data_IF_438356380625
#
_entry.id   IF_438356380625
#
_cell.length_a   1.000
_cell.length_b   1.000
_cell.length_c   1.000
_cell.angle_alpha   90.00
_cell.angle_beta   90.00
_cell.angle_gamma   90.00
#
_symmetry.space_group_name_H-M   'P 1'
#
loop_
_entity.id
_entity.type
_entity.pdbx_description
1 polymer ?
#
# COMPACT_ATOMS: atom_id res chain seq x y z
N UNK A 1 -21.19 4.33 -31.52
CA UNK A 1 -20.21 3.33 -31.32
C UNK A 1 -20.83 3.08 -29.71
N UNK A 2 -20.93 1.58 -29.11
CA UNK A 2 -21.81 1.44 -28.19
C UNK A 2 -20.87 1.68 -26.69
N UNK A 3 -19.60 1.24 -27.17
CA UNK A 3 -19.15 1.66 -25.35
C UNK A 3 -18.61 3.31 -25.20
N UNK A 4 -18.43 4.35 -26.34
CA UNK A 4 -18.25 5.70 -26.22
C UNK A 4 -19.58 5.80 -25.42
N UNK A 5 -20.84 5.59 -25.73
CA UNK A 5 -22.04 5.96 -25.68
C UNK A 5 -22.71 5.02 -24.26
N UNK A 6 -21.56 3.77 -23.59
CA UNK A 6 -21.61 3.50 -22.06
C UNK A 6 -21.20 4.17 -21.20
N UNK A 7 -19.47 4.66 -21.66
CA UNK A 7 -18.82 5.45 -20.62
C UNK A 7 -19.43 6.61 -20.55
N UNK A 8 -19.96 7.29 -21.46
CA UNK A 8 -21.07 8.61 -21.54
C UNK A 8 -21.87 8.46 -19.74
N UNK A 9 -22.56 7.47 -19.93
CA UNK A 9 -23.39 6.82 -19.44
C UNK A 9 -22.96 6.52 -17.84
N UNK A 10 -22.14 6.26 -17.97
CA UNK A 10 -21.08 6.04 -16.48
C UNK A 10 -20.19 6.80 -15.80
N UNK A 11 -20.08 7.92 -16.40
CA UNK A 11 -19.17 9.27 -16.27
C UNK A 11 -17.77 9.13 -16.26
N UNK A 12 -17.40 8.27 -17.79
CA UNK A 12 -16.08 7.92 -18.45
C UNK A 12 -15.72 8.86 -19.41
N UNK A 13 -16.84 9.57 -19.72
CA UNK A 13 -16.59 10.79 -20.96
C UNK A 13 -17.39 11.74 -20.08
N UNK A 14 -17.43 12.98 -20.38
CA UNK A 14 -18.12 13.99 -20.76
C UNK A 14 -18.79 14.43 -22.02
N UNK A 15 -20.29 14.87 -21.26
CA UNK A 15 -21.35 14.85 -22.41
C UNK A 15 -22.06 16.53 -22.48
N UNK A 16 -22.23 16.90 -23.89
CA UNK A 16 -23.22 18.25 -23.53
C UNK A 16 -23.76 17.99 -24.57
N UNK A 17 -25.22 18.25 -24.92
CA UNK A 17 -26.26 17.98 -25.43
C UNK A 17 -27.34 18.87 -25.16
N UNK A 18 -27.49 19.88 -26.00
CA UNK A 18 -28.83 20.90 -26.14
C UNK A 18 -29.86 20.33 -27.40
N UNK A 19 -31.03 20.37 -26.98
CA UNK A 19 -32.81 20.09 -27.96
C UNK A 19 -31.89 20.62 -28.77
N UNK A 20 -32.25 20.59 -30.28
CA UNK A 20 -32.37 21.46 -31.71
C UNK A 20 -33.20 22.48 -31.59
N UNK A 21 -34.66 21.73 -31.65
CA UNK A 21 -35.93 22.02 -31.27
C UNK A 21 -36.68 21.66 -30.48
N UNK A 22 -37.83 22.40 -30.67
CA UNK A 22 -38.97 21.66 -29.68
C UNK A 22 -39.38 20.48 -29.76
N UNK A 23 -39.71 19.47 -28.14
CA UNK A 23 -39.91 18.48 -28.40
C UNK A 23 -40.55 18.01 -27.19
N UNK A 24 -41.59 17.50 -28.24
CA UNK A 24 -43.16 17.14 -27.42
C UNK A 24 -42.52 15.94 -26.35
N UNK A 25 -43.36 15.71 -24.56
CA UNK A 25 -43.15 14.78 -24.07
C UNK A 25 -44.36 14.37 -23.13
N UNK A 26 -44.36 13.39 -23.17
CA UNK A 26 -45.59 12.95 -21.95
C UNK A 26 -45.40 13.64 -20.82
N UNK A 27 -45.05 14.88 -20.58
CA UNK A 27 -44.85 16.17 -19.49
C UNK A 27 -44.92 17.29 -19.75
N UNK A 28 -44.87 17.60 -21.43
CA UNK A 28 -44.90 19.11 -21.59
C UNK A 28 -44.22 19.36 -22.71
N UNK A 29 -43.64 20.51 -23.23
CA UNK A 29 -42.84 20.87 -24.32
C UNK A 29 -41.67 21.15 -23.57
N UNK A 30 -40.87 20.25 -24.27
CA UNK A 30 -39.13 20.43 -24.02
C UNK A 30 -38.91 21.85 -25.26
N UNK A 31 -37.99 22.96 -24.97
CA UNK A 31 -38.30 23.84 -25.91
C UNK A 31 -36.32 23.79 -26.43
N UNK A 32 -36.25 24.17 -27.59
CA UNK A 32 -35.09 24.15 -28.10
C UNK A 32 -34.36 25.26 -26.79
N UNK A 33 -32.76 24.18 -26.79
CA UNK A 33 -31.73 24.96 -25.79
C UNK A 33 -31.62 24.61 -24.80
N UNK A 34 -32.74 23.34 -24.48
CA UNK A 34 -32.68 22.77 -23.26
C UNK A 34 -31.76 21.83 -23.18
N UNK A 35 -30.59 21.39 -22.25
CA UNK A 35 -29.84 20.63 -22.21
C UNK A 35 -29.13 20.32 -20.80
N UNK A 36 -28.30 19.40 -21.01
CA UNK A 36 -27.64 18.91 -19.86
C UNK A 36 -26.10 19.11 -19.95
N UNK A 37 -24.97 19.16 -19.34
CA UNK A 37 -23.73 19.16 -18.84
C UNK A 37 -23.38 18.32 -18.15
N UNK A 38 -22.73 17.36 -18.68
CA UNK A 38 -21.87 16.19 -17.23
C UNK A 38 -20.68 16.39 -17.28
N UNK A 39 -20.11 16.31 -16.81
CA UNK A 39 -18.36 16.32 -16.37
C UNK A 39 -17.95 14.66 -16.14
N UNK A 40 -16.81 14.10 -16.48
CA UNK A 40 -16.38 12.89 -16.37
C UNK A 40 -16.14 12.97 -14.88
N UNK A 41 -16.70 11.78 -14.52
CA UNK A 41 -16.80 11.68 -12.81
C UNK A 41 -15.82 10.51 -12.50
N UNK A 42 -15.08 9.67 -13.72
CA UNK A 42 -14.22 8.71 -13.47
C UNK A 42 -13.22 8.26 -14.52
N UNK A 43 -12.36 7.44 -14.60
CA UNK A 43 -11.53 7.34 -15.93
C UNK A 43 -11.85 6.79 -16.82
N UNK A 44 -12.17 7.53 -18.01
CA UNK A 44 -12.61 6.71 -19.30
C UNK A 44 -11.91 5.72 -20.08
N UNK A 45 -11.91 4.80 -21.22
CA UNK A 45 -10.84 3.89 -21.64
C UNK A 45 -11.20 4.59 -23.03
N UNK A 46 -9.73 4.40 -23.35
CA UNK A 46 -9.67 5.09 -25.01
C UNK A 46 -8.55 3.91 -25.92
N UNK A 47 -8.14 4.34 -26.96
CA UNK A 47 -6.72 3.80 -27.45
C UNK A 47 -5.84 4.57 -27.43
N UNK A 48 -4.11 4.53 -27.31
CA UNK A 48 -2.96 5.57 -26.96
C UNK A 48 -3.04 6.46 -27.61
N UNK A 49 -3.57 6.32 -29.14
CA UNK A 49 -3.45 7.67 -29.89
C UNK A 49 -4.19 8.50 -29.72
N UNK A 50 -5.31 8.55 -28.98
CA UNK A 50 -6.65 9.56 -28.75
C UNK A 50 -5.73 10.69 -27.70
N UNK A 51 -5.21 10.11 -26.79
CA UNK A 51 -4.46 10.93 -25.85
C UNK A 51 -2.91 10.97 -25.86
N UNK A 52 -2.78 11.00 -27.05
CA UNK A 52 -1.27 11.51 -27.74
C UNK A 52 -0.26 10.31 -27.12
N UNK A 53 -0.37 9.44 -27.15
CA UNK A 53 0.25 8.37 -27.50
C UNK A 53 1.14 7.51 -28.70
N UNK A 54 2.05 7.17 -28.87
CA UNK A 54 2.10 6.35 -30.45
C UNK A 54 1.39 4.97 -30.03
N UNK A 55 1.03 4.65 -31.15
CA UNK A 55 0.15 3.49 -31.79
C UNK A 55 0.91 1.95 -31.19
N UNK A 56 2.60 2.02 -31.21
CA UNK A 56 2.95 0.81 -30.90
C UNK A 56 3.00 0.69 -29.47
N UNK A 57 2.86 1.82 -28.23
CA UNK A 57 2.98 1.77 -27.27
C UNK A 57 2.60 0.26 -26.21
N UNK A 58 1.67 -0.27 -26.80
CA UNK A 58 0.81 -1.50 -26.11
C UNK A 58 2.24 -2.54 -26.54
N UNK A 59 2.44 -2.76 -27.65
CA UNK A 59 3.02 -3.93 -28.13
C UNK A 59 4.44 -3.62 -27.34
N UNK A 60 5.01 -2.56 -27.15
CA UNK A 60 6.37 -2.38 -26.56
C UNK A 60 6.30 -2.44 -24.73
N UNK A 61 4.99 -2.01 -24.36
CA UNK A 61 4.54 -2.53 -22.58
C UNK A 61 4.64 -4.43 -23.13
N UNK A 62 3.83 -5.23 -23.81
CA UNK A 62 3.98 -6.11 -23.88
C UNK A 62 4.95 -7.06 -24.26
N UNK A 63 6.33 -6.55 -24.89
CA UNK A 63 7.06 -6.84 -25.28
C UNK A 63 8.09 -6.48 -23.51
N UNK A 64 8.19 -5.78 -23.26
CA UNK A 64 8.58 -6.17 -21.48
C UNK A 64 8.45 -6.79 -20.56
N UNK A 65 7.16 -6.46 -20.58
CA UNK A 65 6.14 -7.48 -19.42
C UNK A 65 6.68 -8.71 -19.35
N UNK A 66 6.57 -9.41 -21.10
CA UNK A 66 6.57 -10.75 -21.13
C UNK A 66 8.36 -11.05 -20.97
N UNK A 67 9.01 -10.23 -21.18
CA UNK A 67 10.50 -10.82 -21.00
C UNK A 67 10.87 -10.76 -19.19
N UNK A 68 10.00 -9.96 -18.77
CA UNK A 68 10.61 -9.71 -17.23
C UNK A 68 9.59 -11.18 -17.01
N UNK A 69 8.19 -11.55 -17.40
CA UNK A 69 8.04 -12.92 -16.89
C UNK A 69 9.03 -14.31 -17.09
N UNK A 70 9.82 -14.36 -18.89
CA UNK A 70 10.52 -14.91 -19.02
C UNK A 70 11.90 -15.48 -18.39
N UNK A 71 12.26 -13.92 -18.01
CA UNK A 71 13.69 -14.13 -17.40
C UNK A 71 13.18 -14.46 -15.80
N UNK A 72 11.94 -14.83 -15.36
CA UNK A 72 11.89 -14.67 -13.71
C UNK A 72 12.28 -13.59 -12.84
N UNK A 73 12.21 -12.10 -13.20
CA UNK A 73 12.47 -11.27 -12.51
C UNK A 73 11.09 -11.03 -11.76
N UNK A 74 9.67 -11.43 -11.84
CA UNK A 74 8.20 -11.37 -11.43
C UNK A 74 7.74 -12.98 -12.13
N UNK A 75 6.90 -13.16 -11.41
CA UNK A 75 6.16 -14.37 -11.53
C UNK A 75 4.86 -13.47 -12.59
N UNK A 76 4.21 -12.81 -12.42
CA UNK A 76 3.39 -11.38 -12.73
C UNK A 76 3.06 -10.68 -12.60
N UNK A 77 2.40 -9.87 -13.04
CA UNK A 77 2.27 -8.46 -13.54
C UNK A 77 0.96 -7.51 -13.95
N UNK A 78 0.20 -6.43 -13.55
CA UNK A 78 -0.87 -5.97 -14.44
C UNK A 78 -0.02 -4.55 -14.27
N UNK A 79 -0.13 -4.18 -15.12
CA UNK A 79 -0.05 -2.73 -15.90
C UNK A 79 -1.19 -1.73 -16.02
N UNK A 80 -1.46 -0.71 -15.94
CA UNK A 80 -2.58 0.52 -15.75
C UNK A 80 -1.80 1.48 -16.43
N UNK A 81 -2.35 2.29 -17.29
CA UNK A 81 -1.42 3.31 -17.85
C UNK A 81 -2.43 4.30 -18.46
N UNK A 82 -2.61 5.66 -17.53
CA UNK A 82 -4.03 6.60 -17.91
C UNK A 82 -3.31 8.09 -18.46
N UNK A 83 -3.81 8.74 -19.26
CA UNK A 83 -3.48 9.81 -19.55
C UNK A 83 -4.48 10.72 -19.79
N UNK A 84 -4.68 12.10 -19.71
CA UNK A 84 -5.57 12.92 -19.83
C UNK A 84 -7.69 12.28 -19.13
N UNK A 85 -6.98 11.81 -18.02
CA UNK A 85 -8.83 10.94 -17.43
C UNK A 85 -8.73 9.46 -18.70
N UNK A 86 -8.18 8.99 -19.75
CA UNK A 86 -8.71 7.90 -19.77
C UNK A 86 -7.23 6.72 -20.11
N UNK A 87 -7.80 5.45 -19.36
CA UNK A 87 -6.99 4.35 -19.53
C UNK A 87 -6.83 3.65 -20.55
N UNK A 88 -5.45 3.72 -20.98
CA UNK A 88 -5.31 3.14 -22.59
C UNK A 88 -4.58 1.74 -22.71
N UNK A 89 -3.76 1.36 -21.27
CA UNK A 89 -3.68 0.32 -20.80
C UNK A 89 -4.33 -0.44 -19.83
N UNK A 90 -5.00 -1.91 -19.81
CA UNK A 90 -4.87 -2.16 -18.66
C UNK A 90 -4.84 -3.72 -18.93
N UNK A 91 -3.58 -4.43 -18.85
CA UNK A 91 -3.12 -5.65 -19.16
C UNK A 91 -2.50 -6.29 -17.78
N UNK A 92 -2.57 -7.61 -18.05
CA UNK A 92 -2.19 -8.43 -17.10
C UNK A 92 -1.05 -9.67 -17.34
N UNK A 93 -0.26 -9.96 -17.23
CA UNK A 93 1.05 -10.80 -17.85
C UNK A 93 1.37 -12.39 -16.96
N UNK A 94 1.57 -12.98 -17.20
CA UNK A 94 2.02 -14.39 -16.14
C UNK A 94 1.12 -15.08 -15.23
N UNK A 95 1.52 -15.65 -13.91
CA UNK A 95 0.80 -16.22 -13.00
C UNK A 95 1.05 -15.36 -11.70
N UNK A 96 0.60 -15.40 -10.52
CA UNK A 96 0.19 -15.02 -9.23
C UNK A 96 1.84 -15.41 -8.39
N UNK A 97 2.23 -16.58 -8.50
CA UNK A 97 3.51 -17.40 -8.34
C UNK A 97 3.52 -18.14 -9.26
N UNK A 98 5.58 -18.52 -9.13
CA UNK A 98 6.21 -19.71 -10.27
C UNK A 98 5.76 -21.16 -9.32
N UNK A 99 5.14 -21.84 -8.20
CA UNK A 99 4.51 -23.15 -8.15
C UNK A 99 3.46 -23.19 -8.80
N UNK A 100 2.34 -22.35 -8.95
CA UNK A 100 1.16 -22.20 -9.36
C UNK A 100 0.73 -21.57 -10.28
N UNK A 101 -0.27 -22.74 -11.05
CA UNK A 101 -0.70 -22.19 -12.65
C UNK A 101 -1.54 -21.65 -12.44
N UNK A 102 -1.52 -20.69 -11.43
CA UNK A 102 -3.33 -19.58 -11.62
C UNK A 102 -2.89 -18.10 -12.21
N UNK A 103 -3.56 -17.52 -13.38
CA UNK A 103 -2.95 -16.54 -13.97
C UNK A 103 -3.39 -15.26 -13.27
N UNK A 104 -2.75 -14.17 -13.48
CA UNK A 104 -3.06 -12.80 -12.76
C UNK A 104 -3.87 -12.46 -14.10
N UNK A 105 -5.05 -12.08 -13.62
CA UNK A 105 -6.13 -11.39 -14.11
C UNK A 105 -5.81 -9.78 -13.92
N UNK A 106 -7.08 -8.88 -14.78
CA UNK A 106 -7.10 -7.84 -14.19
C UNK A 106 -7.92 -7.07 -12.68
N UNK A 107 -8.51 -8.54 -11.93
CA UNK A 107 -8.99 -8.50 -11.02
C UNK A 107 -8.14 -9.38 -9.77
N UNK A 108 -7.21 -9.44 -10.16
CA UNK A 108 -5.95 -10.22 -8.93
C UNK A 108 -5.40 -9.20 -8.27
N UNK A 109 -5.51 -9.69 -6.43
CA UNK A 109 -5.66 -8.54 -5.99
C UNK A 109 -4.24 -8.95 -5.11
N UNK A 110 -3.83 -7.68 -4.78
CA UNK A 110 -2.11 -7.64 -4.94
C UNK A 110 -1.79 -6.66 -3.49
N UNK A 111 -1.44 -7.12 -2.15
CA UNK A 111 -0.67 -6.10 -0.96
C UNK A 111 -0.16 -5.10 -1.45
N UNK A 112 -0.70 -3.69 -1.74
CA UNK A 112 -0.13 -2.42 -1.50
C UNK A 112 1.22 -2.22 -1.30
N UNK A 113 1.59 -2.79 -0.26
CA UNK A 113 2.59 -2.54 0.66
C UNK A 113 2.73 -1.30 1.15
N UNK A 114 4.07 -0.43 0.71
CA UNK A 114 4.10 1.08 0.88
C UNK A 114 3.31 2.15 0.20
N UNK A 115 2.72 1.63 -0.81
CA UNK A 115 1.88 2.48 -1.55
C UNK A 115 0.89 2.80 -0.66
N UNK A 116 0.24 1.95 0.51
CA UNK A 116 -0.70 1.82 1.70
C UNK A 116 -0.67 3.61 2.50
N UNK A 117 0.76 4.14 2.65
CA UNK A 117 1.01 5.28 2.89
C UNK A 117 0.35 6.27 2.28
N UNK A 118 0.74 6.33 0.76
CA UNK A 118 0.35 7.58 -0.30
C UNK A 118 -0.99 7.43 -0.31
N UNK A 119 -2.18 6.34 -0.35
CA UNK A 119 -3.29 6.26 -0.27
C UNK A 119 -4.10 6.06 0.66
N UNK A 120 -3.35 5.81 2.11
CA UNK A 120 -4.64 5.36 3.07
C UNK A 120 -3.66 6.42 4.11
N UNK A 121 -2.63 6.18 4.54
CA UNK A 121 -2.34 7.11 5.77
C UNK A 121 -2.17 8.48 5.83
N UNK A 122 -1.23 8.98 4.61
CA UNK A 122 -1.29 10.52 3.78
C UNK A 122 -2.74 10.97 3.77
N UNK A 123 -3.73 10.13 3.36
CA UNK A 123 -4.86 10.46 3.17
C UNK A 123 -5.63 11.01 4.00
N UNK A 124 -5.83 10.08 5.25
CA UNK A 124 -6.07 10.14 6.39
C UNK A 124 -6.07 11.14 7.51
N UNK A 125 -4.80 11.63 7.52
CA UNK A 125 -3.31 12.56 8.12
C UNK A 125 -3.93 13.77 7.40
N UNK A 126 -4.64 14.03 6.37
CA UNK A 126 -4.83 14.91 5.91
C UNK A 126 -6.19 15.68 5.69
N UNK A 127 -6.91 14.94 5.63
CA UNK A 127 -8.48 14.36 6.16
C UNK A 127 -8.86 15.41 7.66
N UNK A 128 -7.67 14.93 8.76
CA UNK A 128 -7.74 15.52 9.83
C UNK A 128 -7.64 16.87 9.92
N UNK A 129 -6.60 16.65 9.17
CA UNK A 129 -5.75 18.31 9.12
C UNK A 129 -7.22 19.01 8.17
N UNK A 130 -7.35 19.26 7.55
CA UNK A 130 -8.48 19.86 6.75
C UNK A 130 -9.66 20.04 7.69
N UNK A 131 -9.76 19.09 8.84
CA UNK A 131 -11.17 19.54 9.83
C UNK A 131 -10.40 19.93 11.07
N UNK A 132 -9.30 20.63 10.96
CA UNK A 132 -8.49 21.48 11.74
C UNK A 132 -8.16 21.11 12.92
N UNK A 133 -8.21 19.80 13.20
CA UNK A 133 -8.05 18.55 14.18
C UNK A 133 -6.42 18.80 14.93
N UNK A 134 -5.44 18.60 13.67
CA UNK A 134 -4.12 19.03 13.80
C UNK A 134 -3.20 20.21 13.04
N UNK A 135 -2.71 20.26 13.59
CA UNK A 135 -1.56 21.65 12.60
C UNK A 135 -0.34 20.36 12.23
N UNK A 136 0.09 20.90 10.79
CA UNK A 136 1.18 19.77 10.56
C UNK A 136 2.30 19.74 11.18
N UNK A 137 2.45 21.65 11.44
CA UNK A 137 4.00 21.84 12.49
C UNK A 137 3.43 22.26 13.62
N UNK A 138 2.50 21.43 13.97
CA UNK A 138 2.81 21.55 15.53
C UNK A 138 3.21 20.11 16.26
N UNK A 139 3.51 20.12 17.24
CA UNK A 139 4.20 18.59 17.87
C UNK A 139 3.31 17.21 17.81
N UNK A 140 3.88 16.51 17.23
CA UNK A 140 2.71 15.25 17.19
C UNK A 140 2.55 14.14 18.73
N UNK A 141 3.29 14.74 19.42
CA UNK A 141 3.36 14.50 20.74
C UNK A 141 2.04 14.65 21.52
N UNK A 142 1.73 15.75 20.91
CA UNK A 142 0.07 16.40 21.36
C UNK A 142 -0.97 15.17 21.49
N UNK A 143 -0.93 14.61 20.40
CA UNK A 143 -2.24 13.23 19.76
C UNK A 143 -1.32 12.38 20.30
N UNK A 144 -0.01 12.15 20.26
CA UNK A 144 0.63 10.63 20.41
C UNK A 144 1.25 10.33 21.77
N UNK A 145 0.55 10.83 22.75
CA UNK A 145 1.41 10.76 24.38
C UNK A 145 2.45 10.30 24.19
N UNK A 146 3.01 8.98 23.83
CA UNK A 146 4.00 8.03 23.46
C UNK A 146 5.22 8.63 23.17
N UNK A 147 5.34 10.17 22.18
CA UNK A 147 6.33 10.73 21.64
C UNK A 147 6.91 11.42 23.11
N UNK A 148 6.19 11.73 24.22
CA UNK A 148 6.40 12.67 24.65
C UNK A 148 7.68 12.40 25.61
N UNK A 149 8.42 12.31 24.70
CA UNK A 149 9.81 11.48 25.38
C UNK A 149 10.76 12.69 24.93
N UNK A 150 11.68 12.82 25.24
CA UNK A 150 12.91 14.14 25.55
C UNK A 150 13.20 14.36 23.81
N UNK A 151 14.21 13.29 23.11
CA UNK A 151 14.56 12.76 22.35
C UNK A 151 13.17 13.48 20.92
N UNK A 152 11.58 13.23 21.43
CA UNK A 152 10.71 12.63 20.15
C UNK A 152 9.84 13.69 20.50
N UNK A 153 9.30 14.77 21.63
CA UNK A 153 8.35 15.70 21.96
C UNK A 153 8.27 16.43 20.57
N UNK A 154 9.37 17.07 20.25
CA UNK A 154 9.29 18.27 19.08
C UNK A 154 9.02 17.49 17.78
N UNK A 155 8.71 16.57 17.34
CA UNK A 155 8.78 15.79 16.05
C UNK A 155 7.21 16.14 15.86
N UNK A 156 7.16 16.99 14.51
CA UNK A 156 6.38 16.99 14.00
C UNK A 156 5.87 16.16 12.48
N UNK A 157 4.38 16.50 12.99
CA UNK A 157 3.78 15.57 11.51
C UNK A 157 4.14 15.82 9.89
N UNK A 158 4.27 17.06 9.97
CA UNK A 158 5.35 16.84 8.86
C UNK A 158 6.37 16.44 8.61
N UNK A 159 7.39 16.29 9.90
CA UNK A 159 8.71 15.62 9.98
C UNK A 159 8.30 14.21 9.63
N UNK A 160 7.45 14.07 10.26
CA UNK A 160 6.82 12.28 10.06
C UNK A 160 6.43 11.86 8.81
N UNK A 161 5.84 12.83 8.28
CA UNK A 161 5.28 12.90 6.70
C UNK A 161 6.96 12.77 6.01
N UNK A 162 7.55 13.31 5.48
CA UNK A 162 8.65 13.53 4.71
C UNK A 162 9.77 12.62 5.11
N UNK A 163 9.35 11.76 6.37
CA UNK A 163 10.33 10.36 6.93
C UNK A 163 11.45 11.52 7.64
N UNK A 164 11.67 12.83 8.07
CA UNK A 164 12.48 13.65 8.20
C UNK A 164 12.90 13.39 10.03
N UNK A 165 12.45 12.67 10.94
CA UNK A 165 12.29 12.41 12.44
C UNK A 165 13.67 11.89 12.57
N UNK A 166 14.50 11.36 11.74
CA UNK A 166 15.67 10.55 12.12
C UNK A 166 15.24 9.50 12.79
N UNK A 167 13.98 8.86 13.08
CA UNK A 167 13.87 7.51 13.47
C UNK A 167 14.39 6.18 12.19
N UNK A 168 14.82 5.22 13.12
CA UNK A 168 15.03 3.68 12.18
C UNK A 168 14.04 3.59 11.29
N UNK A 169 14.63 3.10 10.00
CA UNK A 169 13.87 2.68 9.38
C UNK A 169 12.98 1.25 9.42
N UNK A 170 13.59 0.77 10.44
CA UNK A 170 13.05 -0.57 10.48
C UNK A 170 13.24 -0.72 12.01
N UNK A 171 12.31 -1.97 12.82
CA UNK A 171 12.89 -2.66 14.17
C UNK A 171 13.24 -4.03 14.01
N UNK A 172 14.00 -4.81 14.69
CA UNK A 172 14.67 -5.74 14.62
C UNK A 172 13.66 -6.57 15.26
N UNK A 173 12.26 -6.87 14.61
CA UNK A 173 10.85 -7.69 15.27
C UNK A 173 11.26 -8.93 16.29
N UNK A 174 12.32 -9.82 15.18
CA UNK A 174 12.43 -10.96 15.28
C UNK A 174 13.09 -11.23 16.40
N UNK A 175 14.25 -10.22 16.81
CA UNK A 175 15.02 -10.05 18.99
C UNK A 175 13.59 -9.73 19.57
N UNK A 176 12.68 -9.05 19.42
CA UNK A 176 11.64 -8.72 20.26
C UNK A 176 10.81 -9.88 20.54
N UNK A 177 10.92 -10.53 19.67
CA UNK A 177 9.60 -12.15 19.97
C UNK A 177 10.35 -12.88 20.41
N UNK A 178 11.95 -13.38 20.14
CA UNK A 178 12.39 -14.27 20.96
C UNK A 178 13.13 -14.15 22.13
N UNK A 179 13.25 -15.41 22.75
CA UNK A 179 13.66 -14.86 24.28
C UNK A 179 15.10 -14.76 24.18
N UNK A 180 16.07 -14.11 24.86
CA UNK A 180 17.66 -14.07 24.68
C UNK A 180 17.97 -15.31 25.94
N UNK A 181 17.22 -15.37 26.85
CA UNK A 181 17.13 -16.75 27.94
C UNK A 181 17.41 -17.69 27.08
N UNK A 182 16.67 -18.01 26.25
CA UNK A 182 16.87 -19.50 25.70
C UNK A 182 17.73 -19.88 24.59
N UNK A 183 18.71 -18.73 24.26
CA UNK A 183 19.72 -19.55 23.15
C UNK A 183 21.07 -18.25 23.53
N UNK A 184 21.85 -19.00 22.61
CA UNK A 184 23.59 -18.54 22.56
C UNK A 184 23.96 -18.16 21.58
N UNK A 185 24.19 -17.00 21.41
CA UNK A 185 25.16 -16.52 19.90
C UNK A 185 23.91 -15.32 19.28
N UNK A 186 23.91 -15.56 17.64
CA UNK A 186 23.11 -14.73 17.11
C UNK A 186 21.73 -15.32 16.82
N UNK A 187 20.91 -14.76 16.69
CA UNK A 187 19.31 -15.35 16.51
C UNK A 187 19.19 -15.29 14.75
N UNK A 188 19.56 -15.14 14.29
CA UNK A 188 20.12 -15.57 12.82
C UNK A 188 21.46 -15.23 12.40
N UNK A 189 22.38 -15.84 11.80
CA UNK A 189 23.57 -15.79 11.09
C UNK A 189 23.68 -16.64 9.56
N UNK A 190 24.32 -15.54 8.80
CA UNK A 190 24.68 -16.01 7.02
C UNK A 190 24.99 -16.67 6.58
N UNK A 191 26.09 -17.52 7.83
CA UNK A 191 26.50 -18.80 7.35
C UNK A 191 26.38 -19.79 8.55
N UNK A 192 25.80 -21.13 8.04
CA UNK A 192 25.39 -22.13 9.64
C UNK A 192 26.75 -22.15 10.41
N UNK A 193 26.50 -22.31 11.91
CA UNK A 193 27.45 -22.58 12.53
C UNK A 193 26.95 -23.58 13.97
N UNK A 194 27.70 -23.50 14.61
CA UNK A 194 27.14 -24.27 15.76
C UNK A 194 25.98 -24.09 16.86
N UNK A 195 25.29 -23.07 16.63
CA UNK A 195 24.28 -22.21 17.29
C UNK A 195 22.83 -22.36 16.21
N UNK A 196 23.33 -21.69 14.72
CA UNK A 196 21.91 -21.47 13.83
C UNK A 196 23.12 -22.99 12.71
N UNK A 197 21.82 -23.29 12.73
CA UNK A 197 21.61 -24.74 12.11
C UNK A 197 20.24 -25.22 11.30
N UNK A 198 19.38 -24.30 11.42
CA UNK A 198 17.73 -23.69 11.32
C UNK A 198 18.31 -23.34 9.98
N UNK A 199 17.76 -23.69 8.28
CA UNK A 199 17.71 -22.69 7.06
C UNK A 199 16.31 -22.15 7.14
N UNK A 200 16.60 -20.34 7.20
CA UNK A 200 15.42 -20.00 6.84
C UNK A 200 15.36 -19.48 5.62
N UNK A 201 16.16 -18.86 4.86
CA UNK A 201 16.22 -18.24 3.60
C UNK A 201 18.13 -18.44 3.18
N UNK A 202 17.93 -17.70 1.59
CA UNK A 202 19.59 -17.52 1.22
C UNK A 202 20.14 -16.33 2.20
N UNK A 203 21.34 -17.17 3.14
CA UNK A 203 22.02 -16.64 3.86
C UNK A 203 21.47 -16.33 5.09
N UNK A 204 20.56 -16.96 5.15
CA UNK A 204 19.93 -16.76 6.84
C UNK A 204 19.78 -17.77 7.51
N UNK A 205 20.40 -18.14 8.56
CA UNK A 205 20.24 -19.34 9.16
C UNK A 205 19.88 -19.22 11.16
N UNK A 206 19.08 -19.53 11.17
CA UNK A 206 18.07 -19.64 12.08
C UNK A 206 18.84 -19.94 13.62
N UNK A 207 18.61 -19.80 14.78
CA UNK A 207 19.06 -20.64 15.71
C UNK A 207 18.39 -21.41 16.66
N UNK A 208 18.97 -22.39 16.97
CA UNK A 208 18.35 -23.70 17.02
C UNK A 208 17.37 -23.96 18.59
N UNK A 209 17.86 -23.31 19.53
CA UNK A 209 17.24 -23.16 20.71
C UNK A 209 16.29 -21.92 20.79
N UNK A 210 16.47 -20.68 19.94
CA UNK A 210 15.34 -20.18 20.10
C UNK A 210 14.48 -19.91 20.16
N UNK A 211 13.83 -19.63 21.36
CA UNK A 211 12.25 -19.87 21.68
C UNK A 211 11.49 -18.79 21.77
N UNK A 212 10.31 -18.39 20.91
CA UNK A 212 9.23 -17.17 21.51
C UNK A 212 8.99 -16.90 22.70
N UNK A 213 8.78 -15.84 22.90
CA UNK A 213 8.33 -14.98 24.48
C UNK A 213 7.26 -15.22 24.55
N UNK A 214 7.14 -16.14 25.60
CA UNK A 214 5.66 -16.73 26.33
C UNK A 214 4.91 -15.59 27.20
N UNK A 215 5.49 -14.61 27.16
CA UNK A 215 4.83 -13.41 28.12
C UNK A 215 4.42 -12.22 27.36
N UNK A 216 4.75 -12.26 25.66
CA UNK A 216 4.08 -11.63 25.00
C UNK A 216 4.06 -12.32 23.65
N UNK A 217 3.52 -13.72 23.52
CA UNK A 217 3.05 -14.64 22.46
C UNK A 217 2.47 -15.55 22.78
N UNK A 218 1.65 -16.23 22.17
CA UNK A 218 1.19 -17.58 22.85
C UNK A 218 0.79 -18.66 21.21
N UNK A 219 0.62 -19.82 21.24
CA UNK A 219 0.48 -20.72 20.16
C UNK A 219 -1.22 -20.89 19.89
N UNK A 220 -1.79 -20.62 20.64
CA UNK A 220 -3.15 -20.94 21.07
C UNK A 220 -3.56 -19.40 21.39
N UNK A 221 -5.16 -19.37 20.85
CA UNK A 221 -6.44 -17.77 20.97
C UNK A 221 -6.82 -17.89 22.15
N UNK A 222 -6.60 -16.99 22.93
CA UNK A 222 -7.21 -17.05 23.65
C UNK A 222 -7.40 -15.46 24.54
N UNK A 223 -8.39 -15.25 25.52
CA UNK A 223 -8.40 -14.18 25.63
C UNK A 223 -8.00 -12.87 25.88
N UNK A 224 -6.62 -13.48 26.50
CA UNK A 224 -5.79 -12.46 26.42
C UNK A 224 -4.89 -11.70 25.60
N UNK A 225 -4.65 -13.53 24.23
CA UNK A 225 -3.78 -14.06 23.20
C UNK A 225 -4.58 -13.93 22.36
N UNK A 226 -5.39 -12.51 22.32
CA UNK A 226 -6.68 -12.28 20.82
C UNK A 226 -6.33 -11.50 19.80
N UNK A 227 -5.16 -10.75 19.32
CA UNK A 227 -4.11 -10.33 18.32
C UNK A 227 -3.89 -11.75 17.43
N UNK A 228 -4.34 -12.03 16.32
CA UNK A 228 -3.39 -12.45 15.15
C UNK A 228 -2.41 -11.82 14.88
N UNK A 229 -1.61 -12.84 14.94
CA UNK A 229 0.16 -11.92 14.30
C UNK A 229 0.51 -13.07 13.25
N UNK A 230 0.29 -14.68 13.19
CA UNK A 230 0.77 -14.93 12.26
C UNK A 230 -0.58 -16.48 12.24
N UNK A 231 -0.43 -17.42 11.27
CA UNK A 231 -0.84 -18.05 11.05
C UNK A 231 -0.25 -19.07 12.56
N UNK A 232 -1.35 -19.38 13.55
CA UNK A 232 -1.06 -20.05 14.77
C UNK A 232 -0.61 -19.30 15.90
N UNK A 233 -0.27 -18.21 15.63
CA UNK A 233 0.22 -17.41 16.21
C UNK A 233 -0.39 -16.14 16.73
N UNK A 234 -0.21 -15.77 18.41
CA UNK A 234 -1.62 -14.67 18.42
C UNK A 234 -0.66 -14.00 19.75
N UNK A 235 -0.62 -12.58 19.71
CA UNK A 235 -0.32 -11.59 20.41
C UNK A 235 -1.51 -11.18 21.46
N UNK A 236 -0.93 -10.25 22.74
CA UNK A 236 -1.74 -9.48 23.27
C UNK A 236 -1.93 -7.81 23.46
N UNK A 237 -2.13 -7.18 24.49
CA UNK A 237 -1.80 -6.27 24.61
C UNK A 237 -0.40 -6.03 25.18
N UNK A 238 0.37 -7.10 25.65
CA UNK A 238 1.60 -6.76 26.25
C UNK A 238 1.86 -6.85 24.66
N UNK A 239 1.69 -7.81 23.72
CA UNK A 239 3.23 -7.50 22.61
C UNK A 239 3.25 -6.16 21.70
N UNK A 240 1.75 -5.52 22.16
CA UNK A 240 1.43 -4.06 21.39
C UNK A 240 2.03 -3.17 22.08
N UNK A 241 2.37 -2.72 23.00
CA UNK A 241 3.13 -2.29 24.18
C UNK A 241 4.19 -2.48 24.24
N UNK A 242 4.90 -3.51 24.11
CA UNK A 242 6.41 -3.69 23.87
C UNK A 242 7.03 -3.06 22.42
N UNK A 243 5.66 -3.57 21.53
CA UNK A 243 6.67 -2.78 20.20
C UNK A 243 6.10 -1.03 20.36
N UNK A 244 5.63 -0.91 20.77
CA UNK A 244 5.47 0.70 21.07
C UNK A 244 6.16 1.78 21.92
N UNK A 245 6.63 0.93 22.68
CA UNK A 245 7.81 0.83 23.73
C UNK A 245 9.04 1.13 22.88
N UNK A 246 9.20 0.01 22.24
CA UNK A 246 10.58 -0.02 21.40
C UNK A 246 10.53 0.92 20.58
N UNK A 247 9.39 1.71 19.81
CA UNK A 247 9.40 2.71 18.71
C UNK A 247 9.91 4.00 19.55
N UNK A 248 9.29 4.12 20.86
CA UNK A 248 9.23 5.06 21.60
C UNK A 248 10.79 5.20 22.19
N UNK A 249 11.53 4.46 22.47
CA UNK A 249 12.98 4.51 23.36
C UNK A 249 13.98 3.93 22.02
N UNK A 250 13.73 4.16 20.50
CA UNK A 250 14.64 3.97 19.64
C UNK A 250 15.25 5.19 19.82
N UNK A 251 16.84 5.14 19.04
CA UNK A 251 17.77 5.99 19.10
C UNK A 251 17.45 6.74 17.67
N UNK A 252 17.66 8.17 17.72
CA UNK A 252 17.03 9.10 16.66
C UNK A 252 18.62 8.93 15.97
N UNK A 253 18.61 8.72 14.64
CA UNK A 253 20.24 9.38 13.55
C UNK A 253 19.59 10.44 13.02
N UNK A 254 20.39 10.73 11.86
CA UNK A 254 20.36 12.24 11.60
C UNK A 254 19.01 12.27 10.67
N UNK A 255 18.86 13.43 10.98
CA UNK A 255 17.36 14.33 10.20
C UNK A 255 18.08 14.70 9.47
N UNK A 256 18.02 13.74 8.02
CA UNK A 256 18.10 13.98 6.68
C UNK A 256 16.47 13.80 6.00
N UNK A 257 16.01 14.37 4.98
CA UNK A 257 15.48 13.75 3.80
C UNK A 257 16.30 12.63 3.08
N UNK A 258 15.69 11.21 3.37
CA UNK A 258 16.05 10.42 2.76
C UNK A 258 15.84 9.40 1.44
N UNK A 259 14.80 10.37 0.72
CA UNK A 259 14.00 9.68 -0.37
C UNK A 259 14.20 10.74 -1.91
#
# INVERSE_FOLDING_TARGET
DEDYLAQTIFGGNAAKGVLPMDMKTGGGVLKAGTGVTYEACRLGYTIPQEVGFSGDLLAKIDSVCNYGVQQKAFPGCQVVVARHGKVVCKRAYGQIDYNVEIPVTNNTLYGLASVSKATGTLSGVMKVYDEGKIQLDEPASDVIPGLKVEDKKDMTFRQLLYHETGMPPSLNMWQMMFDPKTYNGPLIATTPNEYNTIWVMKNAYGNKKAKLRTDILSRKKTDVFNLPIAEGLWGSKATYDSIMARIYTSTLGEKKYLY
#
